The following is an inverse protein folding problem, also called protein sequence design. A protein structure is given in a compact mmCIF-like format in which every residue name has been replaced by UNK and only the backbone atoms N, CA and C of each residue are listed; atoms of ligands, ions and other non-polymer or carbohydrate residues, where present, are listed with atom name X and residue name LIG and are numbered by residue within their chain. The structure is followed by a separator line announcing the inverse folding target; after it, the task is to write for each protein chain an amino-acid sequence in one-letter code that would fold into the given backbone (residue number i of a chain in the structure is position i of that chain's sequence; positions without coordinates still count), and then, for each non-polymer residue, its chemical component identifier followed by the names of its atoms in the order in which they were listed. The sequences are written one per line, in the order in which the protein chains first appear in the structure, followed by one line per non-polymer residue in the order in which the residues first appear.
data_IF_270860794221
#
_entry.id   IF_270860794221
#
_cell.length_a   1.000
_cell.length_b   1.000
_cell.length_c   1.000
_cell.angle_alpha   90.00
_cell.angle_beta   90.00
_cell.angle_gamma   90.00
#
_symmetry.space_group_name_H-M   'P 1'
#
loop_
_entity.id
_entity.type
_entity.pdbx_description
1 polymer ?
#
# COMPACT_ATOMS: atom_id res chain seq x y z
N UNK A 1 -9.10 9.02 -6.72
CA UNK A 1 -9.36 8.47 -7.66
C UNK A 1 -10.73 8.71 -8.42
N UNK A 2 -11.41 9.40 -9.04
CA UNK A 2 -13.10 9.57 -9.52
C UNK A 2 -12.74 8.47 -10.18
N UNK A 3 -12.00 7.33 -10.97
CA UNK A 3 -12.41 6.65 -12.16
C UNK A 3 -11.94 5.07 -11.19
N UNK A 4 -11.19 4.89 -10.26
CA UNK A 4 -10.28 3.66 -10.03
C UNK A 4 -10.40 3.73 -8.71
N UNK A 5 -10.44 2.86 -8.30
CA UNK A 5 -10.07 2.26 -6.55
C UNK A 5 -8.76 1.99 -6.45
N UNK A 6 -8.21 2.32 -5.40
CA UNK A 6 -6.19 2.51 -5.02
C UNK A 6 -5.86 1.00 -4.73
N UNK A 7 -6.43 0.25 -4.46
CA UNK A 7 -6.49 -1.36 -4.90
C UNK A 7 -6.53 -2.09 -6.10
N UNK A 8 -7.08 -1.59 -7.22
CA UNK A 8 -7.38 -2.00 -7.98
C UNK A 8 -5.84 -1.50 -8.76
N UNK A 9 -5.42 -0.45 -8.87
CA UNK A 9 -4.24 0.18 -9.08
C UNK A 9 -3.13 -0.32 -8.55
N UNK A 10 -2.80 -0.79 -7.55
CA UNK A 10 -2.00 -1.61 -6.43
C UNK A 10 -1.87 -2.86 -7.18
N UNK A 11 -2.93 -3.42 -7.63
CA UNK A 11 -3.06 -4.75 -8.37
C UNK A 11 -2.27 -4.82 -9.35
N UNK A 12 -2.83 -3.76 -10.41
CA UNK A 12 -2.17 -3.97 -11.65
C UNK A 12 -0.55 -3.32 -11.95
N UNK A 13 -0.19 -2.74 -10.64
CA UNK A 13 1.55 -2.15 -10.49
C UNK A 13 2.18 -3.36 -10.25
N UNK A 14 1.67 -4.49 -9.60
CA UNK A 14 2.09 -5.68 -9.04
C UNK A 14 2.23 -6.75 -10.03
N UNK A 15 1.63 -6.46 -10.99
CA UNK A 15 1.67 -7.07 -12.08
C UNK A 15 2.43 -7.08 -12.89
N UNK A 16 3.02 -5.92 -12.81
CA UNK A 16 4.13 -5.62 -13.86
C UNK A 16 5.58 -5.16 -13.20
N UNK A 17 5.36 -4.81 -12.23
CA UNK A 17 6.45 -4.96 -10.76
C UNK A 17 6.21 -5.44 -9.16
N UNK A 18 6.36 -6.79 -9.09
CA UNK A 18 5.94 -7.37 -8.01
C UNK A 18 6.85 -7.14 -6.88
N UNK A 19 7.97 -6.70 -7.28
CA UNK A 19 9.02 -5.97 -6.21
C UNK A 19 8.81 -4.94 -5.50
N UNK A 20 8.14 -3.86 -6.11
CA UNK A 20 8.34 -2.05 -5.71
C UNK A 20 7.25 -2.05 -4.57
N UNK A 21 7.86 -1.93 -3.13
CA UNK A 21 6.42 -1.62 -2.72
C UNK A 21 5.30 -1.06 -2.43
N UNK A 22 4.37 -0.86 -2.59
CA UNK A 22 3.04 0.09 -2.06
C UNK A 22 2.35 -0.05 -0.80
N UNK A 23 2.16 1.72 -1.07
CA UNK A 23 1.96 2.28 0.58
C UNK A 23 0.96 2.74 -0.12
N UNK A 24 -0.53 1.77 0.63
CA UNK A 24 -2.04 2.78 0.42
C UNK A 24 -2.13 3.85 1.58
N UNK A 25 -2.64 5.16 0.93
CA UNK A 25 -3.21 5.49 1.76
C UNK A 25 -4.76 6.15 2.35
N UNK A 26 -5.85 5.57 2.47
CA UNK A 26 -7.32 5.81 1.98
C UNK A 26 -7.80 6.74 3.51
N UNK A 27 -8.62 7.49 3.41
CA UNK A 27 -9.61 8.25 4.51
C UNK A 27 -10.87 7.41 4.26
N UNK A 28 -11.11 6.62 3.49
CA UNK A 28 -12.68 6.08 3.27
C UNK A 28 -12.88 5.15 3.77
N UNK A 29 -13.93 5.05 4.60
CA UNK A 29 -14.22 4.37 5.76
C UNK A 29 -14.93 2.75 5.18
N UNK A 30 -15.27 2.22 3.83
CA UNK A 30 -15.23 1.10 3.50
C UNK A 30 -14.05 0.18 4.20
N UNK A 31 -14.74 -0.85 5.43
CA UNK A 31 -13.49 -2.00 5.26
C UNK A 31 -12.90 -2.24 4.48
N UNK A 32 -11.69 -1.78 4.40
CA UNK A 32 -10.93 -2.33 3.37
C UNK A 32 -10.34 -3.59 4.36
N UNK A 33 -10.71 -4.89 4.37
CA UNK A 33 -10.59 -5.26 5.14
C UNK A 33 -8.96 -6.03 5.04
N UNK A 34 -8.06 -6.53 6.43
CA UNK A 34 -7.19 -7.13 6.03
C UNK A 34 -6.98 -8.23 5.07
N UNK A 35 -7.80 -8.85 4.50
CA UNK A 35 -8.21 -9.89 3.09
C UNK A 35 -7.80 -8.78 2.03
N UNK A 36 -8.58 -7.95 1.83
CA UNK A 36 -7.96 -6.90 0.75
C UNK A 36 -7.14 -6.30 0.72
N UNK A 37 -6.02 -6.57 1.92
CA UNK A 37 -4.62 -5.68 2.29
C UNK A 37 -3.55 -6.67 1.27
N UNK A 38 -4.01 -8.23 1.62
CA UNK A 38 -3.22 -9.46 1.80
C UNK A 38 -3.43 -9.98 0.40
N UNK A 39 -4.82 -9.98 -0.67
CA UNK A 39 -4.97 -10.05 -1.97
C UNK A 39 -4.39 -9.03 -2.75
N UNK A 40 -4.04 -7.70 -2.03
CA UNK A 40 -3.22 -6.85 -3.02
C UNK A 40 -1.97 -6.91 -3.41
N UNK A 41 -1.25 -7.50 -2.24
CA UNK A 41 0.04 -7.26 -2.04
C UNK A 41 0.59 -5.88 -1.54
N UNK A 42 -0.12 -5.33 -1.16
CA UNK A 42 0.22 -3.88 -0.62
C UNK A 42 0.99 -4.05 0.47
N UNK A 43 2.47 -3.12 0.95
CA UNK A 43 3.31 -3.06 1.38
C UNK A 43 2.91 -2.84 3.27
N UNK A 44 2.06 -1.50 2.83
CA UNK A 44 1.17 -0.54 4.23
C UNK A 44 0.28 0.19 4.08
N UNK A 45 -0.68 -0.29 4.67
CA UNK A 45 -1.30 0.85 4.36
C UNK A 45 -1.72 1.79 5.59
N UNK A 46 -2.30 3.01 5.44
CA UNK A 46 -1.91 4.41 6.39
C UNK A 46 -3.20 5.02 6.10
N UNK A 47 -3.94 5.16 7.59
CA UNK A 47 -5.26 5.88 7.07
C UNK A 47 -5.40 7.68 7.21
N UNK A 48 -5.88 8.10 6.30
CA UNK A 48 -5.72 9.70 6.14
C UNK A 48 -6.61 10.47 7.35
N UNK A 49 -6.05 11.13 8.19
CA UNK A 49 -5.17 11.84 7.37
C UNK A 49 -3.92 11.29 8.03
N UNK A 50 -2.87 11.12 6.78
CA UNK A 50 -1.14 10.84 6.74
C UNK A 50 -0.79 11.96 7.92
N UNK A 51 0.17 11.74 8.51
CA UNK A 51 1.61 12.28 9.60
C UNK A 51 2.67 12.28 8.47
N UNK A 52 3.36 13.31 8.23
CA UNK A 52 4.35 13.19 7.99
C UNK A 52 5.25 11.91 8.72
N UNK A 53 5.46 11.80 9.65
CA UNK A 53 5.83 11.51 11.21
C UNK A 53 5.63 9.27 10.48
N UNK A 54 4.36 9.23 10.18
CA UNK A 54 3.82 8.11 10.12
C UNK A 54 4.62 7.61 8.63
N UNK A 55 4.61 8.53 7.68
CA UNK A 55 4.69 8.30 6.40
C UNK A 55 6.05 7.96 6.37
N UNK A 56 7.18 8.89 6.82
CA UNK A 56 8.57 8.61 6.68
C UNK A 56 9.05 7.31 7.68
N UNK A 57 8.02 7.23 8.78
CA UNK A 57 8.91 5.72 9.27
C UNK A 57 8.21 4.34 8.62
N UNK A 58 7.32 4.46 8.02
CA UNK A 58 6.75 2.83 6.94
C UNK A 58 7.47 3.71 5.87
N UNK A 59 8.05 4.63 5.36
CA UNK A 59 8.97 4.39 4.12
C UNK A 59 10.27 3.61 4.30
N UNK A 60 11.06 4.30 5.38
CA UNK A 60 11.99 3.70 6.10
C UNK A 60 12.03 2.51 6.62
N UNK A 61 11.55 1.76 7.17
CA UNK A 61 10.58 0.28 7.27
C UNK A 61 10.49 -0.27 6.19
N UNK A 62 9.84 0.05 5.17
CA UNK A 62 9.68 -1.08 3.63
C UNK A 62 11.23 -0.84 2.90
N UNK A 63 12.32 0.46 2.84
CA UNK A 63 13.21 0.35 2.04
C UNK A 63 14.31 -0.74 3.11
N UNK A 64 13.93 -0.47 4.31
CA UNK A 64 15.04 -1.21 5.05
C UNK A 64 14.91 -2.82 5.09
N UNK A 65 13.68 -3.57 4.99
CA UNK A 65 13.34 -4.86 4.72
C UNK A 65 13.80 -5.20 3.04
N UNK A 66 14.25 -4.68 2.33
CA UNK A 66 14.40 -4.45 1.17
C UNK A 66 13.44 -5.75 0.38
N UNK A 67 13.65 -5.68 -0.67
CA UNK A 67 12.43 -6.75 -1.47
C UNK A 67 12.67 -7.71 -1.15
N UNK A 68 11.34 -8.51 -1.09
CA UNK A 68 10.68 -9.96 -0.15
C UNK A 68 11.32 -10.77 -1.68
N UNK A 69 12.38 -10.86 -2.17
CA UNK A 69 13.01 -11.76 -3.02
C UNK A 69 12.39 -13.07 -2.26
N UNK A 70 11.64 -13.58 -2.90
CA UNK A 70 11.04 -15.13 -2.82
C UNK A 70 10.95 -15.97 -3.73
#
# INVERSE_FOLDING_TARGET
MPDMAGDHLAKKIKAVRPDIPIILCSGFNKKITEEVIAQSRISAYLKKPVSAAALSRTIRRLLDEGPQWG
#
